data_IF_378975412510
#
_entry.id   IF_378975412510
#
_cell.length_a   1.000
_cell.length_b   1.000
_cell.length_c   1.000
_cell.angle_alpha   90.00
_cell.angle_beta   90.00
_cell.angle_gamma   90.00
#
_symmetry.space_group_name_H-M   'P 1'
#
loop_
_entity.id
_entity.type
_entity.pdbx_description
1 polymer ?
#
# COMPACT_ATOMS: atom_id res chain seq x y z
N UNK A 1 6.07 2.04 10.94
CA UNK A 1 5.45 2.99 9.85
C UNK A 1 3.77 2.74 9.85
N UNK A 2 3.50 1.12 10.73
CA UNK A 2 2.01 0.96 10.78
C UNK A 2 1.21 0.95 11.99
N UNK A 3 1.52 1.59 12.74
CA UNK A 3 1.25 1.78 13.87
C UNK A 3 -0.04 2.52 14.12
N UNK A 4 -0.06 3.61 13.67
CA UNK A 4 -1.62 4.43 13.60
C UNK A 4 -3.08 3.21 12.58
N UNK A 5 -2.79 2.29 11.95
CA UNK A 5 -3.52 1.25 11.37
C UNK A 5 -4.12 0.17 12.07
N UNK A 6 -3.54 -0.17 13.31
CA UNK A 6 -4.03 -1.40 13.79
C UNK A 6 -3.23 -2.55 13.79
N UNK A 7 -3.85 -3.55 14.45
CA UNK A 7 -3.47 -5.23 14.03
C UNK A 7 -4.60 -5.42 13.20
N UNK A 8 -5.73 -5.16 12.79
CA UNK A 8 -6.99 -6.01 11.74
C UNK A 8 -6.17 -5.78 10.77
N UNK A 9 -6.35 -6.85 9.97
CA UNK A 9 -5.91 -7.05 8.43
C UNK A 9 -6.29 -5.89 7.63
N UNK A 10 -7.95 -5.79 7.47
CA UNK A 10 -8.25 -5.00 6.46
C UNK A 10 -7.64 -3.17 6.60
N UNK A 11 -7.07 -2.84 7.75
CA UNK A 11 -6.69 -1.45 8.13
C UNK A 11 -5.13 -1.43 7.54
N UNK A 12 -4.64 -2.46 7.47
CA UNK A 12 -3.07 -2.69 7.28
C UNK A 12 -2.84 -2.78 5.92
N UNK A 13 -4.53 -3.92 5.01
CA UNK A 13 -4.12 -3.12 3.88
C UNK A 13 -4.26 -2.04 3.04
N UNK A 14 -5.30 -1.17 3.86
CA UNK A 14 -5.58 0.07 3.39
C UNK A 14 -4.20 0.73 3.83
N UNK A 15 -3.56 0.67 4.83
CA UNK A 15 -2.40 1.35 5.02
C UNK A 15 -1.09 1.27 3.97
N UNK A 16 -1.23 -0.40 3.56
CA UNK A 16 0.22 -0.34 2.01
C UNK A 16 -0.48 0.35 1.14
N UNK A 17 -1.52 0.43 0.72
CA UNK A 17 -2.67 1.20 -0.44
C UNK A 17 -2.05 2.68 -0.20
N UNK A 18 -2.33 3.32 0.68
CA UNK A 18 -2.00 4.63 1.06
C UNK A 18 -0.77 4.88 0.88
N UNK A 19 0.00 4.61 1.76
CA UNK A 19 1.50 4.89 1.88
C UNK A 19 1.91 4.40 0.36
N UNK A 20 1.72 3.57 -0.36
CA UNK A 20 2.20 2.96 -1.71
C UNK A 20 1.71 4.32 -2.57
N UNK A 21 0.44 4.66 -2.80
CA UNK A 21 -0.61 5.30 -3.81
C UNK A 21 0.10 7.00 -3.01
N UNK A 22 0.93 7.50 -2.01
CA UNK A 22 1.94 8.71 -2.00
C UNK A 22 3.20 8.56 -2.58
N UNK A 23 3.95 7.34 -2.60
CA UNK A 23 5.22 7.55 -2.83
C UNK A 23 5.16 7.47 -4.32
N UNK A 24 4.10 6.43 -4.85
CA UNK A 24 4.14 6.58 -6.29
C UNK A 24 3.43 7.82 -7.08
N UNK A 25 3.02 9.10 -6.46
CA UNK A 25 2.82 10.39 -6.94
C UNK A 25 4.21 11.18 -7.22
N UNK A 26 5.43 10.65 -6.57
CA UNK A 26 6.79 11.37 -6.76
C UNK A 26 7.73 10.15 -7.47
N UNK A 27 7.74 8.99 -6.97
CA UNK A 27 8.17 7.84 -7.31
C UNK A 27 7.84 7.32 -8.77
N UNK A 28 8.76 6.72 -9.70
CA UNK A 28 8.21 5.57 -10.82
C UNK A 28 7.22 4.64 -9.94
N UNK A 29 6.49 3.79 -10.63
CA UNK A 29 5.43 3.15 -9.98
C UNK A 29 6.20 1.70 -10.11
N UNK A 30 7.21 1.30 -10.73
CA UNK A 30 7.90 0.14 -10.46
C UNK A 30 9.04 0.49 -9.62
N UNK A 31 9.46 1.26 -8.56
CA UNK A 31 10.47 1.65 -8.08
C UNK A 31 9.79 1.57 -6.58
N UNK A 32 8.58 2.42 -6.74
CA UNK A 32 7.97 2.30 -5.49
C UNK A 32 7.25 1.27 -5.29
N UNK A 33 6.95 0.00 -6.32
CA UNK A 33 6.13 -1.27 -5.89
C UNK A 33 7.24 -2.31 -5.81
N UNK A 34 8.26 -2.27 -6.30
CA UNK A 34 9.82 -2.83 -5.58
C UNK A 34 10.63 -2.71 -3.88
N UNK A 35 10.42 -1.25 -3.76
CA UNK A 35 10.55 -1.31 -2.77
C UNK A 35 9.41 -1.66 -1.40
N UNK A 36 7.78 -1.27 -1.95
CA UNK A 36 6.67 -1.59 -1.00
C UNK A 36 6.91 -3.11 -0.67
N UNK A 37 6.99 -4.07 -1.66
CA UNK A 37 7.32 -5.65 -1.50
C UNK A 37 8.54 -5.84 -0.47
N UNK A 38 9.29 -5.23 -0.57
CA UNK A 38 10.69 -5.29 0.80
C UNK A 38 9.92 -5.39 1.93
N UNK A 39 9.01 -4.22 2.11
CA UNK A 39 8.61 -3.58 3.40
C UNK A 39 7.56 -5.05 3.63
N UNK A 40 6.38 -5.12 2.77
CA UNK A 40 5.54 -6.20 2.96
C UNK A 40 6.31 -7.72 3.10
N UNK A 41 7.42 -8.04 2.76
CA UNK A 41 7.33 -9.48 3.28
C UNK A 41 7.58 -9.83 4.37
N UNK A 42 7.91 -8.85 4.95
CA UNK A 42 7.67 -9.59 7.24
C UNK A 42 6.28 -9.27 7.53
N UNK A 43 5.07 -8.73 6.71
CA UNK A 43 4.16 -8.97 6.91
C UNK A 43 3.41 -9.95 6.97
N UNK A 44 3.91 -10.67 4.77
CA UNK A 44 3.45 -11.86 4.14
C UNK A 44 3.84 -12.68 5.43
N UNK A 45 5.17 -12.96 5.71
CA UNK A 45 5.96 -13.88 6.54
C UNK A 45 4.92 -14.38 8.18
N UNK A 46 4.07 -13.31 8.29
CA UNK A 46 3.15 -13.35 9.51
C UNK A 46 1.83 -14.28 9.28
N UNK A 47 1.77 -13.85 8.03
CA UNK A 47 0.50 -14.69 7.55
C UNK A 47 0.33 -15.59 7.56
N UNK A 48 -0.44 -17.26 7.10
CA UNK A 48 -0.81 -18.41 6.98
C UNK A 48 -0.75 -18.42 5.83
N UNK A 49 0.23 -19.79 5.29
CA UNK A 49 1.06 -19.53 3.81
C UNK A 49 -0.19 -19.91 2.85
N UNK A 50 -0.95 -20.25 3.31
CA UNK A 50 -2.54 -20.43 2.42
C UNK A 50 -3.35 -19.27 2.16
N UNK A 51 -3.39 -18.62 2.93
CA UNK A 51 -4.10 -17.62 3.12
C UNK A 51 -4.49 -16.24 1.82
N UNK A 52 -5.81 -16.59 1.27
CA UNK A 52 -5.99 -15.32 0.27
C UNK A 52 -5.49 -14.14 0.57
N UNK A 53 -5.58 -13.58 1.81
CA UNK A 53 -4.91 -12.07 2.52
C UNK A 53 -3.69 -12.13 1.68
N UNK A 54 -2.69 -13.09 2.11
CA UNK A 54 -1.20 -12.53 1.39
C UNK A 54 -1.21 -12.53 -0.13
N UNK A 55 -2.32 -13.07 -1.15
CA UNK A 55 -2.09 -12.14 -2.16
C UNK A 55 -2.77 -11.14 -2.48
N UNK A 56 -3.85 -10.98 -1.39
CA UNK A 56 -4.35 -9.18 -1.88
C UNK A 56 -3.53 -8.42 -1.34
N UNK A 57 -2.71 -8.50 -0.14
CA UNK A 57 -1.72 -7.49 0.20
C UNK A 57 -0.69 -7.55 -1.29
N UNK A 58 0.05 -8.25 -1.58
CA UNK A 58 0.49 -9.09 -2.93
C UNK A 58 0.09 -7.50 -4.07
N UNK A 59 -0.74 -8.17 -4.50
CA UNK A 59 -1.88 -7.67 -5.22
C UNK A 59 -1.85 -5.66 -4.99
N UNK A 60 -2.15 -5.44 -4.12
CA UNK A 60 -2.43 -4.03 -3.41
C UNK A 60 -1.41 -3.33 -3.76
N UNK A 61 -0.01 -3.56 -3.29
CA UNK A 61 1.01 -2.77 -4.17
C UNK A 61 1.37 -2.36 -5.50
N UNK A 62 1.03 -3.05 -6.82
CA UNK A 62 1.08 -2.82 -7.73
C UNK A 62 -0.28 -1.92 -8.47
N UNK A 63 -1.25 -2.52 -7.53
CA UNK A 63 -2.93 -1.61 -7.88
C UNK A 63 -2.17 -0.01 -7.24
N UNK A 64 -1.86 0.24 -6.01
CA UNK A 64 -2.08 1.35 -5.83
C UNK A 64 -0.88 2.38 -5.73
N UNK A 65 0.49 1.65 -6.55
CA UNK A 65 1.10 2.29 -7.01
C UNK A 65 0.54 3.02 -8.62
N UNK A 66 -0.08 2.18 -9.39
CA UNK A 66 -0.25 2.79 -10.90
C UNK A 66 -1.86 3.75 -10.45
N UNK A 67 -2.53 3.31 -9.19
CA UNK A 67 -3.59 4.57 -9.33
C UNK A 67 -3.00 5.82 -8.41
N UNK A 68 -1.99 5.34 -7.73
CA UNK A 68 -1.60 6.27 -7.09
C UNK A 68 -0.79 7.63 -7.86
N UNK A 69 0.02 6.88 -9.10
CA UNK A 69 1.02 7.58 -10.23
C UNK A 69 0.09 8.11 -10.35
N UNK A 70 -1.54 8.31 -10.70
CA UNK A 70 -2.45 8.98 -11.87
C UNK A 70 -2.32 10.57 -11.19
N UNK A 71 -1.86 10.73 -9.66
CA UNK A 71 -2.02 11.53 -8.84
C UNK A 71 -1.87 12.57 -9.45
N UNK A 72 -0.12 13.09 -9.92
CA UNK A 72 0.41 13.96 -9.89
C UNK A 72 0.76 14.01 -11.58
N UNK A 73 1.15 15.09 -11.94
CA UNK A 73 1.85 15.00 -13.64
C UNK A 73 3.34 14.48 -13.51
N UNK A 74 4.07 14.03 -12.80
CA UNK A 74 5.02 13.20 -13.06
C UNK A 74 5.28 12.42 -12.27
N UNK A 75 4.27 11.90 -11.59
CA UNK A 75 3.62 10.17 -11.20
C UNK A 75 3.93 9.22 -12.08
N UNK A 76 3.61 9.34 -13.18
CA UNK A 76 3.99 8.18 -14.59
C UNK A 76 3.91 9.13 -16.13
N UNK A 77 4.85 8.44 -16.82
CA UNK A 77 4.84 9.17 -18.10
C UNK A 77 3.59 9.56 -18.90
N UNK A 78 2.50 8.66 -19.03
CA UNK A 78 1.35 8.84 -19.63
C UNK A 78 0.83 10.44 -19.33
N UNK A 79 0.88 10.77 -17.63
CA UNK A 79 0.41 11.94 -17.34
C UNK A 79 0.94 13.20 -18.14
N UNK A 80 2.42 12.82 -18.12
CA UNK A 80 3.00 13.92 -18.87
C UNK A 80 2.94 14.42 -20.13
N UNK A 81 2.50 12.95 -21.43
CA UNK A 81 1.98 13.50 -22.41
C UNK A 81 1.14 13.83 -22.06
N UNK A 82 -0.23 13.54 -21.49
CA UNK A 82 -1.95 13.89 -21.59
C UNK A 82 -1.62 15.27 -21.45
N UNK A 83 -0.73 15.85 -20.14
CA UNK A 83 -1.14 17.12 -20.43
C UNK A 83 -0.43 18.09 -21.46
N UNK A 84 0.94 17.55 -22.35
CA UNK A 84 1.66 18.04 -22.97
C UNK A 84 0.30 18.08 -23.88
N UNK A 85 -0.23 17.02 -24.54
CA UNK A 85 -1.45 17.33 -25.36
C UNK A 85 -2.46 17.88 -25.28
N UNK A 86 -3.14 17.96 -23.94
CA UNK A 86 -3.82 19.18 -23.29
C UNK A 86 -3.69 20.95 -23.58
N UNK A 87 -2.23 21.31 -23.74
CA UNK A 87 -1.88 22.59 -23.01
C UNK A 87 -1.26 22.47 -24.64
N UNK A 88 -1.73 21.93 -25.94
CA UNK A 88 -0.89 21.92 -27.11
C UNK A 88 -1.44 23.50 -27.62
N UNK A 89 -0.77 24.14 -27.79
CA UNK A 89 -1.34 25.81 -28.64
C UNK A 89 -2.06 25.34 -29.73
N UNK A 90 -1.83 24.32 -30.56
CA UNK A 90 -2.37 23.86 -31.75
C UNK A 90 -3.60 23.10 -31.78
N UNK A 91 -3.91 22.69 -30.70
CA UNK A 91 -5.04 21.95 -29.75
C UNK A 91 -5.91 22.32 -28.99
N UNK A 92 -6.25 21.86 -27.59
CA UNK A 92 -6.88 22.38 -27.05
C UNK A 92 -6.54 23.52 -26.01
N UNK A 93 -5.34 24.03 -25.72
CA UNK A 93 -4.30 25.32 -25.38
C UNK A 93 -5.25 25.82 -24.14
N UNK A 94 -5.40 24.39 -22.99
CA UNK A 94 -6.31 24.63 -21.70
C UNK A 94 -5.33 25.32 -20.83
N UNK A 95 -3.95 25.09 -20.98
CA UNK A 95 -2.94 25.92 -19.98
C UNK A 95 -3.43 25.39 -18.42
N UNK A 96 -3.35 24.06 -18.38
CA UNK A 96 -3.77 22.94 -17.02
C UNK A 96 -2.00 22.61 -16.64
N UNK A 97 -1.84 23.23 -15.45
CA UNK A 97 -0.64 23.39 -15.04
C UNK A 97 -0.67 22.53 -14.01
N UNK A 98 0.61 22.62 -12.87
CA UNK A 98 0.51 20.76 -11.91
C UNK A 98 -0.45 21.14 -10.86
N UNK A 99 -0.87 22.27 -9.97
CA UNK A 99 -1.83 22.16 -9.34
C UNK A 99 -3.36 21.90 -9.89
N UNK A 100 -3.63 22.23 -11.02
CA UNK A 100 -4.71 22.57 -11.75
C UNK A 100 -4.88 20.75 -11.91
N UNK A 101 -3.86 19.64 -12.45
CA UNK A 101 -3.82 18.87 -12.68
C UNK A 101 -4.26 17.65 -11.53
N UNK A 102 -3.33 18.06 -9.99
CA UNK A 102 -3.72 17.60 -9.02
C UNK A 102 -5.18 17.68 -8.21
N UNK A 103 -5.86 19.21 -8.58
CA UNK A 103 -6.93 19.21 -7.95
C UNK A 103 -7.97 19.00 -8.43
N UNK A 104 -8.09 18.50 -9.66
CA UNK A 104 -8.80 17.10 -10.35
C UNK A 104 -8.74 15.37 -10.12
N UNK A 105 -6.99 15.17 -10.08
CA UNK A 105 -7.04 13.68 -10.35
C UNK A 105 -6.25 13.21 -8.72
N UNK A 106 -6.15 13.96 -7.93
CA UNK A 106 -6.66 13.47 -6.25
C UNK A 106 -7.34 12.89 -6.05
N UNK A 107 -8.56 13.66 -5.53
CA UNK A 107 -10.21 13.55 -5.73
C UNK A 107 -10.47 12.20 -6.43
N UNK A 108 -10.07 11.93 -7.40
CA UNK A 108 -10.34 11.07 -8.09
C UNK A 108 -9.55 9.73 -7.78
N UNK A 109 -8.17 9.66 -7.60
CA UNK A 109 -7.58 8.78 -6.95
C UNK A 109 -7.60 8.57 -6.25
N UNK A 110 -7.74 9.19 -4.94
CA UNK A 110 -8.30 8.63 -3.16
C UNK A 110 -9.82 8.05 -4.03
N UNK A 111 -10.64 8.55 -4.86
CA UNK A 111 -12.05 7.62 -4.88
C UNK A 111 -11.34 6.29 -5.60
N UNK A 112 -10.87 6.06 -6.36
CA UNK A 112 -10.50 4.45 -6.98
C UNK A 112 -9.40 3.74 -6.21
N UNK A 113 -8.70 4.64 -5.00
CA UNK A 113 -8.00 4.05 -4.16
C UNK A 113 -8.84 3.17 -3.28
N UNK A 114 -10.46 3.93 -2.95
CA UNK A 114 -11.35 3.11 -2.22
C UNK A 114 -11.81 2.30 -2.56
N UNK A 115 -12.34 2.39 -4.06
CA UNK A 115 -12.92 1.49 -4.39
C UNK A 115 -11.99 0.12 -5.06
N UNK A 116 -10.64 0.09 -5.03
CA UNK A 116 -9.55 -1.06 -5.43
C UNK A 116 -9.17 -1.70 -3.86
N UNK A 117 -9.38 -0.71 -2.83
CA UNK A 117 -9.50 -1.17 -1.18
C UNK A 117 -10.68 -2.34 -1.38
N UNK A 118 -11.91 -1.69 -1.31
CA UNK A 118 -13.24 -2.55 -1.26
C UNK A 118 -13.45 -3.75 -2.26
N UNK A 119 -12.84 -3.96 -3.71
CA UNK A 119 -12.64 -4.70 -4.14
C UNK A 119 -11.86 -5.97 -4.05
N UNK A 120 -10.38 -5.55 -3.35
CA UNK A 120 -9.52 -6.73 -3.07
C UNK A 120 -10.15 -7.16 -1.46
N UNK A 121 -10.61 -6.73 -0.62
CA UNK A 121 -11.60 -7.13 0.34
C UNK A 121 -11.89 -8.25 -0.22
N UNK A 122 -12.92 -7.77 -0.62
CA UNK A 122 -14.02 -8.60 -1.65
C UNK A 122 -13.32 -10.12 -2.24
N UNK A 123 -12.36 -9.65 -2.96
CA UNK A 123 -11.76 -10.90 -3.46
C UNK A 123 -10.84 -11.93 -2.77
N UNK A 124 -9.91 -10.93 -1.90
CA UNK A 124 -9.02 -11.68 -1.34
C UNK A 124 -9.00 -11.60 0.66
N UNK A 125 -10.38 -11.86 0.88
CA UNK A 125 -10.89 -12.38 2.38
C UNK A 125 -9.82 -12.86 3.18
N UNK A 126 -9.47 -11.66 4.19
CA UNK A 126 -9.10 -12.70 5.85
C UNK A 126 -9.09 -13.06 6.35
N UNK A 127 -8.97 -14.56 6.68
CA UNK A 127 -9.02 -15.82 7.26
C UNK A 127 -9.18 -15.29 8.42
N UNK A 128 -7.92 -14.09 9.04
CA UNK A 128 -8.06 -13.67 10.33
C UNK A 128 -8.21 -12.15 10.45
N UNK A 129 -8.82 -11.96 11.05
CA UNK A 129 -9.34 -10.47 11.83
C UNK A 129 -8.07 -9.60 12.01
N UNK A 130 -7.44 -9.97 12.92
CA UNK A 130 -6.31 -9.40 13.17
C UNK A 130 -4.83 -9.97 12.55
N UNK A 131 -3.77 -9.68 12.35
CA UNK A 131 -2.42 -10.13 11.85
C UNK A 131 -1.66 -10.17 13.08
N UNK A 132 -1.79 -11.58 13.57
CA UNK A 132 -1.15 -12.07 14.84
C UNK A 132 0.80 -11.71 14.96
N UNK A 133 0.70 -10.55 15.26
CA UNK A 133 2.21 -10.46 16.18
C UNK A 133 2.10 -10.33 17.41
N UNK A 134 0.79 -10.35 17.70
CA UNK A 134 0.68 -10.82 19.34
C UNK A 134 0.96 -11.67 19.48
N UNK A 135 0.66 -12.40 18.89
CA UNK A 135 1.08 -14.49 19.47
C UNK A 135 2.84 -14.61 19.00
N UNK A 136 3.30 -13.58 18.12
CA UNK A 136 4.63 -14.09 18.32
C UNK A 136 5.56 -13.40 19.32
N UNK A 137 5.04 -12.41 19.66
CA UNK A 137 5.83 -11.28 21.29
C UNK A 137 5.45 -12.12 21.66
N UNK A 138 4.11 -12.89 22.28
CA UNK A 138 3.72 -13.18 23.71
C UNK A 138 4.39 -14.76 23.39
N UNK A 139 4.76 -15.50 22.50
CA UNK A 139 5.27 -16.58 22.12
C UNK A 139 6.87 -16.67 22.41
N UNK A 140 7.44 -15.09 21.94
CA UNK A 140 8.98 -14.23 22.04
C UNK A 140 9.14 -14.35 23.76
N UNK A 141 8.27 -13.70 24.33
CA UNK A 141 8.06 -13.72 25.94
C UNK A 141 8.42 -14.59 26.83
N UNK A 142 7.11 -15.52 26.26
CA UNK A 142 7.22 -17.22 27.00
C UNK A 142 8.38 -17.90 26.89
N UNK A 143 9.03 -17.63 25.65
CA UNK A 143 10.33 -18.35 25.80
C UNK A 143 11.46 -17.88 26.27
N UNK A 144 11.44 -16.76 26.42
CA UNK A 144 12.47 -15.64 26.99
C UNK A 144 12.05 -16.07 28.83
N UNK A 145 10.97 -16.10 29.12
CA UNK A 145 10.46 -16.16 30.37
C UNK A 145 10.89 -17.88 31.20
N UNK A 146 11.35 -19.16 30.13
CA UNK A 146 11.35 -19.79 30.14
C UNK A 146 12.58 -20.10 30.51
N UNK A 147 14.14 -19.67 29.50
CA UNK A 147 14.76 -19.26 29.26
C UNK A 147 15.49 -18.55 31.03
N UNK A 148 14.79 -18.05 31.36
CA UNK A 148 15.45 -17.12 32.41
C UNK A 148 15.37 -17.96 33.68
N UNK A 149 13.72 -18.63 34.06
CA UNK A 149 13.20 -19.75 34.50
C UNK A 149 14.52 -21.03 34.86
N UNK A 150 15.20 -21.32 33.37
CA UNK A 150 16.03 -22.74 33.52
C UNK A 150 17.21 -21.77 33.94
N UNK A 151 17.84 -20.60 34.01
CA UNK A 151 18.62 -19.77 34.36
C UNK A 151 18.45 -19.72 35.79
N UNK A 152 17.70 -19.73 36.66
CA UNK A 152 17.36 -19.11 38.06
C UNK A 152 17.49 -20.78 38.23
N UNK A 153 17.44 -22.15 37.76
CA UNK A 153 17.46 -23.54 38.36
C UNK A 153 18.70 -23.92 38.00
N UNK A 154 20.38 -23.30 37.43
CA UNK A 154 21.26 -23.49 37.32
C UNK A 154 22.44 -23.13 38.64
#
# INVERSE_FOLDING_TARGET
>A
MLRPFGTQSRYVLLGFILVTAVFSMFLSNTATAAMMLTFLTPVLKALPADGKGKIGLAMAIPVAANVGGMGTPIGTPPNAIALKYLNDPEGLNLNIGFGEWMSFMLPYTIIVLFIAWFILLRLFPFKQKNIELKEKIEKGKLTQAKYMEWLEKQ
#
